data_IF_062305757642
#
_entry.id   IF_062305757642
#
_cell.length_a   1.000
_cell.length_b   1.000
_cell.length_c   1.000
_cell.angle_alpha   90.00
_cell.angle_beta   90.00
_cell.angle_gamma   90.00
#
_symmetry.space_group_name_H-M   'P 1'
#
loop_
_entity.id
_entity.type
_entity.pdbx_description
1 polymer ?
#
# COMPACT_ATOMS: atom_id res chain seq x y z
N UNK A 1 -5.28 -5.84 13.20
CA UNK A 1 -5.96 -4.99 13.72
C UNK A 1 -6.05 -4.02 12.33
N UNK A 2 -7.30 -3.46 12.43
CA UNK A 2 -7.32 -3.38 10.37
C UNK A 2 -7.42 -1.92 10.49
N UNK A 3 -6.81 -1.50 9.26
CA UNK A 3 -7.16 -0.68 7.94
C UNK A 3 -8.40 -0.04 7.95
N UNK A 4 -8.84 1.12 8.95
CA UNK A 4 -10.00 1.75 8.93
C UNK A 4 -10.13 2.72 7.74
N UNK A 5 -10.83 2.58 6.96
CA UNK A 5 -10.95 3.33 5.95
C UNK A 5 -11.86 4.70 6.23
N UNK A 6 -12.14 5.93 6.16
CA UNK A 6 -13.22 6.60 6.66
C UNK A 6 -14.58 6.09 6.17
N UNK A 7 -14.67 5.41 5.49
CA UNK A 7 -16.19 4.70 5.17
C UNK A 7 -16.60 3.99 6.24
N UNK A 8 -15.71 2.74 6.60
CA UNK A 8 -15.94 2.35 7.96
C UNK A 8 -16.15 2.89 9.19
N UNK A 9 -15.53 4.11 9.37
CA UNK A 9 -15.84 5.03 10.24
C UNK A 9 -17.35 5.89 10.07
N UNK A 10 -17.80 5.96 9.41
CA UNK A 10 -18.85 6.82 8.68
C UNK A 10 -19.90 5.68 9.54
N UNK A 11 -19.63 4.09 8.96
CA UNK A 11 -20.71 3.18 8.92
C UNK A 11 -20.55 2.85 10.62
N UNK A 12 -19.91 3.25 11.47
CA UNK A 12 -19.96 2.90 12.64
C UNK A 12 -20.52 4.22 13.64
N UNK A 13 -20.00 5.35 13.29
CA UNK A 13 -20.73 6.26 14.06
C UNK A 13 -22.33 6.35 13.63
N UNK A 14 -22.61 6.51 12.31
CA UNK A 14 -24.00 6.00 11.81
C UNK A 14 -25.40 4.68 12.63
N UNK A 15 -24.55 3.74 12.83
CA UNK A 15 -24.82 2.83 13.81
C UNK A 15 -25.10 2.98 15.43
N UNK A 16 -24.02 4.07 16.26
CA UNK A 16 -24.10 4.20 17.23
C UNK A 16 -24.60 5.37 17.85
N UNK A 17 -24.38 6.08 17.13
CA UNK A 17 -25.17 7.68 17.77
C UNK A 17 -25.35 8.44 16.36
N UNK A 18 -26.28 9.75 16.68
CA UNK A 18 -26.85 10.68 15.39
C UNK A 18 -26.97 11.89 16.04
N UNK A 19 -26.42 12.79 15.02
CA UNK A 19 -26.52 14.49 15.78
C UNK A 19 -26.86 15.09 14.39
N UNK A 20 -26.90 16.53 14.36
CA UNK A 20 -27.34 17.46 12.63
C UNK A 20 -25.73 17.34 12.78
N UNK A 21 -25.64 17.32 11.48
CA UNK A 21 -24.16 17.64 10.48
C UNK A 21 -23.38 16.43 10.89
N UNK A 22 -23.68 15.27 11.42
CA UNK A 22 -22.10 14.29 11.83
C UNK A 22 -21.82 13.63 11.45
N UNK A 23 -21.60 13.69 9.94
CA UNK A 23 -21.37 13.21 8.45
C UNK A 23 -19.88 14.15 8.24
N UNK A 24 -20.24 15.30 8.50
CA UNK A 24 -19.03 16.44 8.17
C UNK A 24 -18.62 16.56 9.28
N UNK A 25 -18.86 16.92 10.08
CA UNK A 25 -17.61 17.13 11.39
C UNK A 25 -17.13 15.76 11.85
N UNK A 26 -17.45 14.62 11.19
CA UNK A 26 -16.65 13.27 11.01
C UNK A 26 -15.75 13.41 9.92
N UNK A 27 -16.28 14.00 9.20
CA UNK A 27 -14.92 13.97 7.95
C UNK A 27 -14.00 14.97 8.63
N UNK A 28 -14.59 16.05 9.12
CA UNK A 28 -13.76 17.36 9.29
C UNK A 28 -12.61 16.70 10.38
N UNK A 29 -13.06 15.60 11.17
CA UNK A 29 -12.25 14.95 12.29
C UNK A 29 -11.08 14.02 11.83
N UNK A 30 -11.74 13.39 10.98
CA UNK A 30 -10.46 12.25 10.41
C UNK A 30 -9.66 13.46 9.32
N UNK A 31 -9.69 14.38 8.52
CA UNK A 31 -9.13 14.68 7.71
C UNK A 31 -8.32 15.63 8.99
N UNK A 32 -8.56 16.24 10.37
CA UNK A 32 -7.75 16.75 10.98
C UNK A 32 -7.12 16.09 12.21
N UNK A 33 -7.43 14.88 12.47
CA UNK A 33 -6.61 13.87 13.25
C UNK A 33 -5.63 13.30 13.09
N UNK A 34 -4.23 14.00 13.09
CA UNK A 34 -2.60 13.55 13.52
C UNK A 34 -2.67 11.86 13.40
N UNK A 35 -3.42 11.59 13.99
CA UNK A 35 -3.59 9.88 14.49
C UNK A 35 -3.98 9.08 12.96
N UNK A 36 -4.92 9.45 12.31
CA UNK A 36 -5.81 9.40 11.35
C UNK A 36 -5.10 9.29 10.28
N UNK A 37 -4.43 10.42 10.16
CA UNK A 37 -3.41 10.81 8.98
C UNK A 37 -2.28 10.04 8.63
N UNK A 38 -1.51 9.94 9.93
CA UNK A 38 0.09 8.79 9.99
C UNK A 38 -0.58 7.37 9.33
N UNK A 39 -1.76 7.40 9.94
CA UNK A 39 -2.03 5.68 9.99
C UNK A 39 -2.70 5.11 8.48
N UNK A 40 -3.13 6.03 8.06
CA UNK A 40 -4.50 5.72 6.95
C UNK A 40 -3.83 7.24 5.74
N UNK A 41 -2.29 6.88 5.56
CA UNK A 41 -1.84 7.84 4.51
C UNK A 41 -1.82 7.13 3.27
N UNK A 42 -2.37 7.94 2.34
CA UNK A 42 -3.27 7.64 1.05
C UNK A 42 -2.01 6.70 -0.08
N UNK A 43 -2.06 5.87 -0.34
CA UNK A 43 -1.50 4.54 -0.54
C UNK A 43 -1.71 5.32 -2.32
N UNK A 44 -0.80 6.22 -2.80
CA UNK A 44 -0.84 6.38 -3.68
C UNK A 44 0.41 7.42 -4.09
N UNK A 45 1.59 6.83 -4.69
CA UNK A 45 2.52 7.17 -4.96
C UNK A 45 1.93 8.10 -6.06
N UNK A 46 2.17 8.74 -6.99
CA UNK A 46 1.84 9.36 -8.03
C UNK A 46 2.68 8.39 -9.02
N UNK A 47 1.75 7.92 -10.04
CA UNK A 47 2.41 7.10 -11.05
C UNK A 47 3.53 7.83 -12.10
N UNK A 48 4.49 8.20 -10.90
CA UNK A 48 5.66 8.60 -11.54
C UNK A 48 5.55 8.20 -13.28
N UNK A 49 6.08 8.33 -14.16
CA UNK A 49 6.33 7.54 -15.57
C UNK A 49 7.72 6.95 -15.21
N UNK A 50 7.51 5.13 -15.38
CA UNK A 50 8.40 4.55 -15.70
C UNK A 50 9.44 5.11 -16.18
N UNK A 51 10.32 5.27 -15.76
CA UNK A 51 11.75 5.33 -16.00
C UNK A 51 12.02 4.40 -16.93
N UNK A 52 11.91 4.85 -18.90
CA UNK A 52 12.48 4.13 -20.00
C UNK A 52 13.68 3.51 -19.96
N UNK A 53 13.70 2.44 -19.88
CA UNK A 53 14.92 1.47 -19.79
C UNK A 53 15.18 1.67 -21.90
N UNK A 54 16.33 2.33 -22.31
CA UNK A 54 16.64 2.12 -23.63
C UNK A 54 16.57 0.78 -24.04
N UNK A 55 15.66 0.45 -25.56
CA UNK A 55 15.72 -0.71 -25.13
C UNK A 55 17.21 -1.56 -26.39
N UNK A 56 17.72 -2.57 -26.31
CA UNK A 56 19.25 -3.01 -26.22
C UNK A 56 19.30 -3.55 -28.18
N UNK A 57 20.17 -2.88 -29.01
CA UNK A 57 19.94 -2.65 -29.93
C UNK A 57 20.83 -4.05 -30.86
N UNK A 58 21.89 -4.64 -30.10
CA UNK A 58 22.61 -6.15 -30.02
C UNK A 58 22.61 -6.71 -29.20
N UNK A 59 22.52 -8.51 -29.54
CA UNK A 59 22.52 -9.16 -28.60
C UNK A 59 23.38 -8.99 -27.38
N UNK A 60 23.42 -9.48 -26.13
CA UNK A 60 24.40 -9.37 -24.92
C UNK A 60 24.41 -7.57 -24.26
N UNK A 61 24.06 -6.52 -25.31
CA UNK A 61 23.92 -5.19 -24.98
C UNK A 61 24.05 -5.05 -23.64
N UNK A 62 22.82 -5.83 -22.56
CA UNK A 62 22.00 -5.36 -21.27
C UNK A 62 21.70 -6.59 -21.03
N UNK A 63 21.94 -6.47 -19.36
CA UNK A 63 21.98 -7.70 -19.01
C UNK A 63 21.83 -7.38 -17.40
N UNK A 64 20.41 -7.64 -16.90
CA UNK A 64 19.59 -6.99 -16.00
C UNK A 64 19.54 -8.74 -14.59
N UNK A 65 20.81 -8.36 -13.49
CA UNK A 65 20.44 -8.98 -12.45
C UNK A 65 19.96 -8.79 -10.89
N UNK A 66 19.23 -9.82 -10.60
CA UNK A 66 18.61 -9.21 -9.53
C UNK A 66 18.63 -10.75 -8.52
N UNK A 67 18.71 -10.23 -6.87
CA UNK A 67 19.03 -11.20 -5.43
C UNK A 67 17.76 -11.74 -5.64
N UNK A 68 17.67 -13.12 -5.65
CA UNK A 68 16.48 -13.51 -5.25
C UNK A 68 17.24 -13.98 -3.45
N UNK A 69 16.47 -13.48 -2.56
CA UNK A 69 16.78 -13.71 -1.23
C UNK A 69 15.59 -14.51 -0.24
N UNK A 70 16.23 -15.23 0.90
CA UNK A 70 14.98 -15.51 1.96
C UNK A 70 13.86 -17.05 1.19
N UNK A 71 14.87 -17.67 0.06
CA UNK A 71 14.60 -18.67 -0.01
C UNK A 71 14.34 -19.76 1.02
N UNK A 72 13.18 -20.43 1.18
CA UNK A 72 12.60 -21.27 1.91
C UNK A 72 13.66 -23.07 1.63
N UNK A 73 14.23 -23.36 3.05
CA UNK A 73 15.37 -24.46 2.90
C UNK A 73 14.31 -25.40 2.26
N UNK A 74 15.16 -26.11 0.84
CA UNK A 74 14.92 -26.70 -0.11
C UNK A 74 14.45 -28.28 1.08
N UNK A 75 13.00 -29.05 0.24
CA UNK A 75 12.53 -29.81 0.78
C UNK A 75 13.61 -31.15 1.04
N UNK A 76 13.23 -32.38 1.28
CA UNK A 76 14.20 -33.36 1.08
C UNK A 76 15.04 -34.08 -0.02
N UNK A 77 14.39 -33.21 -1.02
CA UNK A 77 15.40 -33.44 -2.12
C UNK A 77 16.43 -31.76 -2.40
N UNK A 78 17.02 -31.58 -1.50
CA UNK A 78 18.20 -30.56 -1.90
C UNK A 78 19.41 -31.12 -2.90
N UNK A 79 19.14 -30.80 -3.69
CA UNK A 79 20.79 -30.82 -5.06
C UNK A 79 21.55 -30.28 -4.87
N UNK A 80 21.77 -29.22 -4.14
CA UNK A 80 23.33 -28.73 -3.92
C UNK A 80 24.34 -29.40 -3.14
N UNK A 81 25.09 -29.94 -4.07
CA UNK A 81 26.27 -31.08 -3.86
C UNK A 81 26.97 -29.78 -3.20
#
# INVERSE_FOLDING_TARGET
>A
MGHMSEDRTKERVASTAWWPKWEQELSEYINTCERCQKENRKHGKKYVFLQHIEEPKHPWETVNMDWVIGLVPGGKENYNS
#
